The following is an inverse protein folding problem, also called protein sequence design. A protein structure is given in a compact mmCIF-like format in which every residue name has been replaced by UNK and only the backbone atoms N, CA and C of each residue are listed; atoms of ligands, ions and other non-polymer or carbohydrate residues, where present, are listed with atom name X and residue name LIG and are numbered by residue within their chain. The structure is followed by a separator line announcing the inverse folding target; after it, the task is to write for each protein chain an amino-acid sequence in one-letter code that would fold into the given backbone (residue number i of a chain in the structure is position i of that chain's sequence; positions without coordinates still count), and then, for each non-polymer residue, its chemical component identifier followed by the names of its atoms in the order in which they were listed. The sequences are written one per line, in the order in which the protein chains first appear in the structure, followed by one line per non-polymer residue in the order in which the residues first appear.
data_IF_689022608723
#
_entry.id   IF_689022608723
#
_cell.length_a   1.000
_cell.length_b   1.000
_cell.length_c   1.000
_cell.angle_alpha   90.00
_cell.angle_beta   90.00
_cell.angle_gamma   90.00
#
_symmetry.space_group_name_H-M   'P 1'
#
loop_
_entity.id
_entity.type
_entity.pdbx_description
1 polymer ?
#
# COMPACT_ATOMS: atom_id res chain seq x y z
N UNK A 1 -48.37 31.47 -57.75
CA UNK A 1 -48.60 30.91 -56.47
C UNK A 1 -47.55 30.36 -55.73
N UNK A 2 -46.93 31.85 -54.78
CA UNK A 2 -47.31 31.91 -53.46
C UNK A 2 -46.82 30.11 -52.69
N UNK A 3 -45.81 30.17 -51.13
CA UNK A 3 -45.12 31.36 -50.73
C UNK A 3 -44.40 29.95 -49.43
N UNK A 4 -43.18 29.99 -48.93
CA UNK A 4 -42.83 29.95 -47.99
C UNK A 4 -43.18 29.32 -46.64
N UNK A 5 -42.59 29.40 -45.75
CA UNK A 5 -42.70 29.57 -44.56
C UNK A 5 -43.62 28.52 -43.75
N UNK A 6 -43.29 27.24 -42.10
CA UNK A 6 -42.56 28.16 -41.23
C UNK A 6 -42.76 26.85 -39.98
N UNK A 7 -42.05 26.61 -39.30
CA UNK A 7 -41.81 26.30 -37.95
C UNK A 7 -42.50 24.59 -37.39
N UNK A 8 -42.12 24.19 -36.42
CA UNK A 8 -41.01 23.77 -35.60
C UNK A 8 -41.21 22.48 -34.79
N UNK A 9 -40.31 21.86 -33.49
CA UNK A 9 -39.98 20.85 -32.34
C UNK A 9 -39.69 19.47 -32.75
N UNK A 10 -39.26 18.96 -32.31
CA UNK A 10 -38.74 17.82 -31.30
C UNK A 10 -37.40 17.64 -31.05
N UNK A 11 -37.24 18.51 -30.64
CA UNK A 11 -35.53 17.91 -30.12
C UNK A 11 -35.75 17.70 -28.27
N UNK A 12 -35.66 16.52 -27.90
CA UNK A 12 -35.43 15.99 -25.91
C UNK A 12 -34.86 14.64 -26.03
N UNK A 13 -33.96 14.90 -25.31
CA UNK A 13 -33.28 13.46 -24.83
C UNK A 13 -32.19 12.45 -25.38
N UNK A 14 -31.14 12.59 -25.42
CA UNK A 14 -30.19 11.14 -25.10
C UNK A 14 -29.07 11.60 -24.50
N UNK A 15 -29.28 12.62 -23.40
CA UNK A 15 -27.71 12.99 -23.29
C UNK A 15 -27.38 12.15 -21.66
N UNK A 16 -27.28 10.95 -21.34
CA UNK A 16 -26.51 9.84 -20.55
C UNK A 16 -25.31 10.53 -20.28
N UNK A 17 -25.23 11.69 -19.65
CA UNK A 17 -23.76 11.71 -18.79
C UNK A 17 -22.79 10.40 -18.15
N UNK A 18 -22.02 10.01 -19.16
CA UNK A 18 -21.51 9.23 -18.26
C UNK A 18 -20.37 9.82 -17.49
N UNK A 19 -20.97 10.53 -16.37
CA UNK A 19 -19.83 10.95 -15.20
C UNK A 19 -18.77 10.03 -14.71
N UNK A 20 -17.34 10.79 -15.58
CA UNK A 20 -16.35 10.31 -15.27
C UNK A 20 -16.20 9.38 -13.96
N UNK A 21 -16.05 8.54 -13.61
CA UNK A 21 -15.85 8.15 -12.27
C UNK A 21 -14.18 8.05 -12.16
N UNK A 22 -13.71 9.43 -11.31
CA UNK A 22 -12.21 9.91 -10.89
C UNK A 22 -11.96 8.18 -10.20
N UNK A 23 -11.62 7.52 -10.10
CA UNK A 23 -10.70 6.10 -10.06
C UNK A 23 -9.50 7.19 -9.04
N UNK A 24 -9.56 7.14 -7.98
CA UNK A 24 -8.07 7.75 -6.95
C UNK A 24 -6.95 7.06 -7.04
N UNK A 25 -6.20 7.55 -8.64
CA UNK A 25 -5.23 6.67 -8.62
C UNK A 25 -4.38 6.20 -7.54
N UNK A 26 -3.60 5.35 -7.27
CA UNK A 26 -2.93 5.00 -6.45
C UNK A 26 -1.66 6.11 -6.69
N UNK A 27 -1.31 7.00 -5.59
CA UNK A 27 0.01 7.48 -5.79
C UNK A 27 0.92 7.34 -4.85
N UNK A 28 2.39 7.03 -5.07
CA UNK A 28 3.35 6.92 -3.96
C UNK A 28 3.67 8.08 -2.93
N UNK A 29 3.34 6.99 -1.49
CA UNK A 29 3.41 8.14 -0.69
C UNK A 29 5.00 8.64 -0.42
N UNK A 30 5.59 9.61 0.46
CA UNK A 30 6.84 10.03 0.61
C UNK A 30 6.56 9.43 2.13
N UNK A 31 8.03 8.62 2.10
CA UNK A 31 7.86 8.12 3.33
C UNK A 31 9.24 8.02 3.96
N UNK A 32 10.27 9.11 3.25
CA UNK A 32 11.75 8.69 3.45
C UNK A 32 12.18 9.25 4.95
N UNK A 33 11.53 9.71 5.41
CA UNK A 33 11.36 10.26 6.97
C UNK A 33 11.46 9.04 8.20
N UNK A 34 11.12 7.98 7.67
CA UNK A 34 10.74 6.61 8.31
C UNK A 34 12.42 6.20 8.72
N UNK A 35 12.27 5.53 10.12
CA UNK A 35 13.41 5.04 10.53
C UNK A 35 13.66 3.61 11.25
N UNK A 36 14.20 2.96 11.15
CA UNK A 36 14.63 1.71 11.64
C UNK A 36 15.02 2.15 12.96
N UNK A 37 14.50 1.53 14.23
CA UNK A 37 15.02 1.38 15.49
C UNK A 37 15.40 0.01 15.80
N UNK A 38 17.18 0.60 16.57
CA UNK A 38 17.66 -0.69 16.87
C UNK A 38 18.49 -1.10 15.78
N UNK A 39 18.81 -2.48 15.52
CA UNK A 39 19.79 -3.14 14.74
C UNK A 39 19.12 -3.42 13.24
N UNK A 40 19.74 -3.35 12.19
CA UNK A 40 19.24 -4.26 10.48
C UNK A 40 18.80 -5.28 11.16
N UNK A 41 17.91 -5.74 10.40
CA UNK A 41 16.94 -7.25 10.02
C UNK A 41 17.97 -8.52 9.98
N UNK A 42 17.95 -9.20 11.26
CA UNK A 42 18.40 -10.19 10.93
C UNK A 42 17.47 -11.27 10.75
N UNK A 43 17.52 -12.30 9.33
CA UNK A 43 17.04 -13.27 9.18
C UNK A 43 17.56 -14.63 9.75
N UNK A 44 16.90 -15.01 10.75
CA UNK A 44 17.16 -16.70 11.10
C UNK A 44 16.17 -17.81 10.79
N UNK A 45 17.05 -18.83 10.58
CA UNK A 45 16.09 -20.50 10.42
C UNK A 45 15.62 -20.81 11.86
N UNK A 46 14.28 -20.74 11.65
CA UNK A 46 13.21 -20.90 12.87
C UNK A 46 13.38 -22.24 13.54
N UNK A 47 14.15 -23.14 12.40
CA UNK A 47 14.33 -24.87 13.54
C UNK A 47 16.06 -24.63 13.21
N UNK A 48 16.33 -25.41 14.11
CA UNK A 48 17.74 -26.11 14.21
C UNK A 48 17.86 -27.46 12.97
N UNK A 49 18.78 -26.67 11.74
CA UNK A 49 18.61 -27.52 10.93
C UNK A 49 17.12 -28.68 10.05
N UNK A 50 17.32 -28.11 9.29
CA UNK A 50 15.99 -28.98 7.83
C UNK A 50 16.16 -30.67 8.52
N UNK A 51 15.51 -30.93 9.61
CA UNK A 51 15.13 -32.45 8.89
C UNK A 51 14.61 -32.82 7.95
N UNK A 52 15.32 -33.69 6.92
CA UNK A 52 14.65 -34.41 5.96
C UNK A 52 14.32 -33.42 4.61
N UNK A 53 14.97 -32.62 4.51
CA UNK A 53 14.97 -31.69 3.01
C UNK A 53 13.87 -30.94 2.63
N UNK A 54 13.05 -30.70 3.84
CA UNK A 54 12.10 -29.73 3.61
C UNK A 54 12.63 -28.07 3.70
N UNK A 55 12.08 -27.38 2.66
CA UNK A 55 12.24 -26.54 2.19
C UNK A 55 12.31 -25.66 4.46
N UNK A 56 13.18 -25.00 4.82
CA UNK A 56 13.32 -24.06 6.27
C UNK A 56 12.50 -22.65 5.54
N UNK A 57 11.87 -22.27 7.10
CA UNK A 57 11.33 -21.00 7.23
C UNK A 57 12.83 -19.97 7.67
N UNK A 58 12.86 -18.56 7.17
CA UNK A 58 13.78 -17.50 7.85
C UNK A 58 12.66 -16.78 8.31
N UNK A 59 13.07 -16.33 9.66
CA UNK A 59 12.18 -15.13 10.11
C UNK A 59 13.02 -14.56 10.96
N UNK A 60 13.14 -12.76 11.12
CA UNK A 60 13.43 -11.57 11.55
C UNK A 60 11.99 -10.84 11.79
N UNK A 61 12.51 -10.11 12.81
CA UNK A 61 11.72 -8.64 13.68
C UNK A 61 12.57 -7.72 13.46
N UNK A 62 12.15 -6.59 13.29
CA UNK A 62 12.60 -5.51 13.27
C UNK A 62 11.57 -4.24 13.20
N UNK A 63 11.61 -3.46 14.60
CA UNK A 63 10.86 -1.85 14.26
C UNK A 63 11.27 -1.33 13.64
N UNK A 64 10.09 -0.46 13.58
CA UNK A 64 10.47 0.72 12.48
C UNK A 64 9.41 1.95 12.72
N UNK A 65 10.28 3.01 13.00
CA UNK A 65 9.27 4.42 13.16
C UNK A 65 8.55 4.88 12.04
N UNK A 66 7.10 4.32 11.75
CA UNK A 66 6.81 4.89 9.88
C UNK A 66 6.58 6.00 10.30
N UNK A 67 6.98 6.92 9.29
CA UNK A 67 6.51 8.47 8.80
C UNK A 67 6.14 9.02 7.74
N UNK A 68 4.75 8.93 7.27
CA UNK A 68 3.99 9.21 5.81
C UNK A 68 4.25 10.58 5.88
N UNK A 69 4.60 11.52 4.74
CA UNK A 69 4.29 12.68 4.70
C UNK A 69 3.00 13.10 3.57
N UNK A 70 1.60 13.19 4.65
CA UNK A 70 0.38 13.25 3.74
C UNK A 70 -0.45 14.62 3.87
N UNK A 71 0.62 15.50 3.71
CA UNK A 71 0.25 16.79 3.50
C UNK A 71 -0.28 17.18 2.50
N UNK A 72 -0.01 16.65 1.26
CA UNK A 72 -0.88 17.04 0.42
C UNK A 72 -2.20 16.95 -0.09
N UNK A 73 -2.52 16.24 0.78
CA UNK A 73 -4.17 15.13 1.47
C UNK A 73 -4.95 15.77 2.45
N UNK A 74 -4.47 17.04 3.07
CA UNK A 74 -4.87 17.42 4.43
C UNK A 74 -6.28 17.53 3.67
N UNK A 75 -7.13 17.70 4.61
CA UNK A 75 -9.00 17.83 4.43
C UNK A 75 -9.71 17.01 3.92
N UNK A 76 -8.80 16.00 3.29
CA UNK A 76 -9.47 14.36 2.41
C UNK A 76 -9.48 13.27 3.41
N UNK A 77 -10.45 12.58 2.61
CA UNK A 77 -10.85 11.57 3.04
C UNK A 77 -9.87 10.81 2.37
N UNK A 78 -9.08 9.67 2.58
CA UNK A 78 -7.68 8.48 2.02
C UNK A 78 -7.84 7.38 2.35
N UNK A 79 -7.14 6.45 1.74
CA UNK A 79 -6.96 5.50 1.81
C UNK A 79 -5.24 5.03 1.55
N UNK A 80 -4.75 4.35 2.65
CA UNK A 80 -3.31 4.42 2.48
C UNK A 80 -3.04 2.85 2.96
N UNK A 81 -1.71 2.25 1.51
CA UNK A 81 -1.59 1.05 1.41
C UNK A 81 -0.49 0.64 1.67
N UNK A 82 -0.05 -0.14 2.13
CA UNK A 82 1.42 -0.83 2.33
C UNK A 82 1.64 -1.86 1.11
N UNK A 83 2.69 -1.58 0.18
CA UNK A 83 3.03 -2.51 -0.91
C UNK A 83 4.52 -2.85 -0.95
N UNK A 84 4.43 -4.40 -0.81
CA UNK A 84 5.08 -5.17 -1.13
C UNK A 84 5.71 -5.40 -2.83
N UNK A 85 6.59 -4.67 -3.52
CA UNK A 85 6.71 -5.12 -4.86
C UNK A 85 6.53 -6.64 -5.67
N UNK A 86 6.29 -7.31 -6.41
CA UNK A 86 6.53 -8.81 -6.91
C UNK A 86 7.74 -8.97 -7.17
N UNK A 87 8.87 -9.04 -6.35
CA UNK A 87 10.21 -9.89 -6.52
C UNK A 87 10.12 -11.02 -6.97
N UNK A 88 11.11 -11.16 -8.47
CA UNK A 88 10.98 -11.76 -9.17
C UNK A 88 11.94 -13.26 -8.74
N UNK A 89 11.25 -13.85 -7.60
CA UNK A 89 12.27 -14.91 -7.03
C UNK A 89 11.67 -15.60 -5.38
N UNK A 90 11.30 -14.74 -4.64
CA UNK A 90 11.29 -14.79 -3.17
C UNK A 90 9.76 -14.06 -2.70
N UNK A 91 9.21 -15.64 -2.38
CA UNK A 91 8.17 -15.15 -1.78
C UNK A 91 8.35 -14.75 0.02
N UNK A 92 7.80 -13.67 0.42
CA UNK A 92 8.20 -12.40 1.35
C UNK A 92 7.22 -12.85 1.98
N UNK A 93 6.85 -13.33 3.09
CA UNK A 93 5.20 -12.87 3.81
C UNK A 93 5.99 -11.65 4.64
N UNK A 94 5.34 -10.84 5.42
CA UNK A 94 5.33 -9.42 6.30
C UNK A 94 4.23 -9.30 7.13
N UNK A 95 4.51 -9.44 8.03
CA UNK A 95 3.11 -9.09 9.17
C UNK A 95 3.60 -7.97 10.25
N UNK A 96 2.94 -7.37 10.57
CA UNK A 96 3.15 -5.56 11.79
C UNK A 96 1.85 -5.72 12.56
N UNK A 97 2.38 -5.42 13.51
CA UNK A 97 1.45 -5.06 14.95
C UNK A 97 1.59 -3.35 14.84
N UNK A 98 0.92 -2.49 15.43
CA UNK A 98 1.01 -1.38 15.45
C UNK A 98 0.32 -0.97 16.97
N UNK A 99 0.08 0.02 17.58
CA UNK A 99 0.01 0.92 18.33
C UNK A 99 -1.33 2.29 18.84
N UNK A 100 -1.40 2.93 17.42
CA UNK A 100 -1.86 3.48 16.92
C UNK A 100 -2.78 3.81 16.03
N UNK A 101 -2.58 5.19 14.94
CA UNK A 101 -3.99 5.10 14.18
C UNK A 101 -3.76 4.55 12.84
N UNK A 102 -2.36 3.74 12.45
CA UNK A 102 -2.23 2.79 11.66
C UNK A 102 -2.54 1.38 11.69
N UNK A 103 -3.49 1.10 11.00
CA UNK A 103 -3.87 -0.62 10.89
C UNK A 103 -2.96 -1.74 11.09
N UNK A 104 -2.89 -2.34 11.88
CA UNK A 104 -2.14 -3.77 11.84
C UNK A 104 -2.34 -4.36 10.69
N UNK A 105 -1.50 -5.41 10.27
CA UNK A 105 -2.28 -6.03 9.01
C UNK A 105 -0.61 -7.07 8.43
N UNK A 106 -0.75 -7.57 7.92
CA UNK A 106 -0.16 -8.91 6.82
C UNK A 106 0.15 -8.84 5.35
N UNK A 107 0.91 -9.45 4.36
CA UNK A 107 0.51 -9.18 2.84
C UNK A 107 1.67 -10.35 2.92
N UNK A 108 1.88 -10.15 1.35
CA UNK A 108 2.98 -11.38 0.55
C UNK A 108 3.51 -10.34 -0.36
N UNK A 109 4.43 -11.00 -1.26
CA UNK A 109 5.35 -10.31 -2.12
C UNK A 109 4.03 -10.09 -3.26
N UNK A 110 4.22 -9.15 -3.38
CA UNK A 110 2.93 -8.79 -4.92
C UNK A 110 1.81 -8.21 -4.08
N UNK A 111 1.47 -7.98 -2.74
CA UNK A 111 0.28 -7.73 -2.55
C UNK A 111 0.27 -6.72 -1.94
N UNK A 112 -1.13 -5.63 -1.45
CA UNK A 112 -0.81 -4.52 -1.11
C UNK A 112 -1.56 -4.67 0.03
N UNK A 113 -1.90 -4.22 1.51
CA UNK A 113 -2.71 -4.00 2.03
C UNK A 113 -2.79 -2.81 2.78
N UNK A 114 -4.16 -2.58 3.35
CA UNK A 114 -4.66 -1.45 3.84
C UNK A 114 -3.57 -1.33 5.17
N UNK A 115 -3.04 0.27 5.33
CA UNK A 115 -2.82 0.61 6.53
C UNK A 115 -3.82 1.78 7.59
N UNK A 116 -4.36 2.42 6.93
CA UNK A 116 -4.60 3.78 6.89
C UNK A 116 -6.08 3.88 5.97
N UNK A 117 -7.46 4.37 6.69
CA UNK A 117 -8.52 4.74 5.91
C UNK A 117 -9.28 5.84 6.51
N UNK A 118 -9.36 7.10 6.30
CA UNK A 118 -10.16 7.73 6.82
C UNK A 118 -9.63 9.35 7.05
N UNK A 119 -9.77 10.44 7.14
CA UNK A 119 -9.55 12.00 7.37
C UNK A 119 -8.69 12.09 7.51
N UNK A 120 -7.45 12.74 6.86
CA UNK A 120 -6.12 13.68 7.14
C UNK A 120 -6.56 14.63 7.63
N UNK A 121 -6.26 14.68 8.49
CA UNK A 121 -5.96 16.00 9.40
C UNK A 121 -4.54 16.72 9.95
N UNK A 122 -3.66 15.35 9.52
CA UNK A 122 -2.07 16.33 10.54
C UNK A 122 -1.61 16.40 9.14
N UNK A 123 0.03 16.75 9.20
CA UNK A 123 1.12 16.79 7.82
C UNK A 123 1.35 15.68 8.16
N UNK A 124 1.53 14.71 9.06
CA UNK A 124 2.21 13.60 9.05
C UNK A 124 1.71 12.52 9.80
N UNK A 125 1.33 11.09 8.95
CA UNK A 125 0.79 10.13 9.84
C UNK A 125 2.50 8.88 10.09
N UNK A 126 2.35 9.21 11.91
CA UNK A 126 3.87 8.19 12.54
C UNK A 126 3.20 7.35 13.60
N UNK A 127 3.65 6.37 13.31
CA UNK A 127 3.60 4.94 13.89
C UNK A 127 4.94 4.14 14.15
N UNK A 128 5.01 3.53 15.02
CA UNK A 128 6.14 2.13 15.30
C UNK A 128 5.05 1.09 14.93
N UNK A 129 5.60 0.37 13.95
CA UNK A 129 5.58 -0.84 13.66
C UNK A 129 6.75 -1.75 14.21
N UNK A 130 6.14 -2.95 14.73
CA UNK A 130 6.71 -4.13 14.70
C UNK A 130 6.90 -5.29 13.85
N UNK A 131 7.97 -5.05 12.85
CA UNK A 131 7.50 -6.01 11.65
C UNK A 131 7.90 -7.19 11.67
N UNK A 132 7.44 -8.56 11.54
CA UNK A 132 8.03 -9.73 11.37
C UNK A 132 8.03 -10.31 10.04
N UNK A 133 9.38 -10.86 9.21
CA UNK A 133 9.59 -11.03 8.24
C UNK A 133 9.03 -12.82 7.76
N UNK A 134 8.74 -13.33 7.33
CA UNK A 134 9.38 -14.72 6.62
C UNK A 134 9.79 -14.54 4.93
N UNK A 135 10.56 -15.69 5.27
CA UNK A 135 11.11 -16.39 3.61
C UNK A 135 11.17 -17.64 4.23
N UNK A 136 11.01 -18.10 2.35
CA UNK A 136 11.65 -19.54 2.08
C UNK A 136 13.39 -19.59 1.89
N UNK A 137 13.67 -20.24 3.04
CA UNK A 137 15.48 -19.84 3.25
C UNK A 137 16.20 -21.12 2.03
N UNK A 138 14.76 -21.92 0.99
CA UNK A 138 15.83 -22.62 -0.41
C UNK A 138 16.12 -21.80 -1.06
N UNK A 139 15.05 -20.65 -1.13
CA UNK A 139 14.44 -19.75 -2.39
C UNK A 139 15.35 -18.32 -1.79
N UNK A 140 16.33 -18.02 -1.24
CA UNK A 140 16.69 -16.98 -0.76
C UNK A 140 18.19 -17.08 -0.83
N UNK A 141 18.77 -16.83 -2.22
CA UNK A 141 19.78 -16.98 -2.20
C UNK A 141 20.67 -15.80 -2.26
N UNK A 142 20.51 -14.64 -1.66
CA UNK A 142 21.05 -13.18 -1.10
C UNK A 142 20.54 -12.20 -0.44
N UNK A 143 21.73 -11.88 0.32
CA UNK A 143 21.08 -10.49 1.13
C UNK A 143 20.11 -9.71 0.32
N UNK A 144 18.70 -10.02 0.15
CA UNK A 144 17.91 -9.20 -0.48
C UNK A 144 17.66 -7.99 -0.08
N UNK A 145 17.52 -6.50 -0.71
CA UNK A 145 16.80 -5.46 -0.09
C UNK A 145 15.01 -5.36 -0.14
N UNK A 146 14.78 -5.81 0.90
CA UNK A 146 13.46 -5.82 0.63
C UNK A 146 12.66 -4.49 0.90
N UNK A 147 12.38 -4.06 -0.32
CA UNK A 147 11.41 -2.57 -0.12
C UNK A 147 9.83 -2.59 0.03
N UNK A 148 9.85 -1.75 0.58
CA UNK A 148 8.36 -1.47 0.97
C UNK A 148 7.89 -0.22 0.86
N UNK A 149 6.81 -0.08 -0.23
CA UNK A 149 6.57 1.59 -0.26
C UNK A 149 5.34 1.64 0.40
N UNK A 150 4.48 2.90 0.42
CA UNK A 150 3.23 3.33 0.49
C UNK A 150 2.51 3.77 -0.55
N UNK A 151 1.47 3.40 -0.35
CA UNK A 151 0.67 4.53 -1.86
C UNK A 151 -0.72 4.71 -1.38
N UNK A 152 -1.33 6.30 -1.65
CA UNK A 152 -2.61 6.97 -1.27
C UNK A 152 -3.08 6.92 -2.39
N UNK A 153 -4.48 6.15 -1.83
CA UNK A 153 -5.94 6.74 -2.77
C UNK A 153 -6.68 8.30 -1.69
N UNK A 154 -6.83 8.69 -2.38
CA UNK A 154 -7.58 10.15 -2.00
C UNK A 154 -8.77 10.38 -2.57
N UNK A 155 -9.99 10.50 -1.92
CA UNK A 155 -11.12 11.59 -2.74
C UNK A 155 -10.80 12.58 -3.59
N UNK A 156 -11.38 12.54 -4.65
CA UNK A 156 -11.28 13.59 -5.46
C UNK A 156 -11.74 15.03 -4.89
N UNK A 157 -11.20 16.46 -4.97
CA UNK A 157 -11.24 18.26 -4.28
C UNK A 157 -12.57 18.17 -4.76
#
# INVERSE_FOLDING_TARGET
MSRAAVLAALLLLSGLGMAPSAHAQAQRLDDSQSQVLGSTLQLRWDQAAPRDGRAGTLSGTITVLVRLDVRAWRGRNARIYQVIPANAGVDVQAQWSTQGVLLPGQMRSGERALVYAGPVNSDFLQETFRLTIRADGDRLERTERLEFDFEIEAEPL
#
